data_IF_503141934050
#
_entry.id   IF_503141934050
#
_cell.length_a   1.000
_cell.length_b   1.000
_cell.length_c   1.000
_cell.angle_alpha   90.00
_cell.angle_beta   90.00
_cell.angle_gamma   90.00
#
_symmetry.space_group_name_H-M   'P 1'
#
loop_
_entity.id
_entity.type
_entity.pdbx_description
1 polymer ?
#
# COMPACT_ATOMS: atom_id res chain seq x y z
N UNK A 1 -9.91 0.54 -21.63
CA UNK A 1 -10.50 1.25 -20.78
C UNK A 1 -9.28 0.49 -19.65
N UNK A 2 -9.30 1.41 -18.31
CA UNK A 2 -8.75 1.69 -17.87
C UNK A 2 -9.54 1.04 -16.32
N UNK A 3 -9.48 0.09 -15.91
CA UNK A 3 -9.77 -0.34 -15.17
C UNK A 3 -9.42 -0.56 -13.85
N UNK A 4 -9.87 -0.34 -12.90
CA UNK A 4 -9.50 -0.12 -11.22
C UNK A 4 -9.59 -0.86 -10.36
N UNK A 5 -8.95 -2.36 -10.00
CA UNK A 5 -9.22 -3.09 -8.72
C UNK A 5 -8.77 -3.35 -7.74
N UNK A 6 -9.07 -3.61 -6.77
CA UNK A 6 -8.67 -4.14 -5.52
C UNK A 6 -8.93 -5.17 -4.96
N UNK A 7 -8.05 -6.19 -4.78
CA UNK A 7 -8.56 -7.72 -4.67
C UNK A 7 -8.11 -7.44 -3.07
N UNK A 8 -8.21 -8.35 -1.76
CA UNK A 8 -8.03 -8.16 -1.08
C UNK A 8 -7.43 -9.81 -0.06
N UNK A 9 -6.62 -10.17 0.22
CA UNK A 9 -5.87 -11.43 0.46
C UNK A 9 -5.47 -11.17 1.68
N UNK A 10 -5.06 -12.12 2.45
CA UNK A 10 -4.34 -11.91 3.92
C UNK A 10 -2.95 -13.29 3.93
N UNK A 11 -1.73 -12.76 4.12
CA UNK A 11 -0.35 -13.61 4.59
C UNK A 11 -0.26 -13.28 5.83
N UNK A 12 -0.60 -14.70 6.52
CA UNK A 12 -0.34 -14.56 8.07
C UNK A 12 -1.18 -13.25 8.83
N UNK A 13 -0.05 -12.48 8.87
CA UNK A 13 -0.77 -11.39 9.85
C UNK A 13 -0.92 -10.01 9.08
N UNK A 14 -0.17 -10.03 7.69
CA UNK A 14 -0.92 -9.09 6.94
C UNK A 14 -1.60 -8.72 6.05
N UNK A 15 -2.68 -7.93 5.96
CA UNK A 15 -3.60 -7.63 5.00
C UNK A 15 -2.99 -6.87 3.78
N UNK A 16 -3.35 -7.60 2.57
CA UNK A 16 -2.74 -7.70 1.29
C UNK A 16 -3.60 -7.26 0.32
N UNK A 17 -3.54 -5.88 -0.08
CA UNK A 17 -4.63 -5.37 -1.38
C UNK A 17 -3.79 -5.38 -2.57
N UNK A 18 -4.22 -5.96 -3.56
CA UNK A 18 -3.66 -6.15 -4.40
C UNK A 18 -4.32 -4.87 -5.33
N UNK A 19 -3.46 -4.22 -6.40
CA UNK A 19 -3.99 -3.37 -7.05
C UNK A 19 -3.67 -3.34 -8.74
N UNK A 20 -4.51 -2.60 -9.27
CA UNK A 20 -4.75 -3.32 -10.41
C UNK A 20 -5.08 -2.31 -11.76
N UNK A 21 -4.38 -2.13 -12.66
CA UNK A 21 -5.07 -0.60 -13.55
C UNK A 21 -4.59 0.37 -13.24
N UNK A 22 -5.42 1.53 -13.15
CA UNK A 22 -4.78 2.79 -13.07
C UNK A 22 -5.32 3.45 -12.33
N UNK A 23 -4.75 4.10 -11.04
CA UNK A 23 -5.02 4.63 -10.20
C UNK A 23 -4.57 6.23 -10.10
N UNK A 24 -5.90 6.88 -10.65
CA UNK A 24 -6.03 8.45 -10.87
C UNK A 24 -7.08 8.81 -10.02
N UNK A 25 -6.72 10.12 -10.44
CA UNK A 25 -8.26 11.27 -9.40
C UNK A 25 -9.64 10.87 -9.71
N UNK A 26 -9.89 9.72 -10.82
CA UNK A 26 -11.22 9.25 -10.70
C UNK A 26 -11.20 7.96 -10.24
N UNK A 27 -9.98 7.32 -9.73
CA UNK A 27 -9.99 5.86 -9.40
C UNK A 27 -9.56 6.09 -8.08
N UNK A 28 -9.07 7.05 -7.14
CA UNK A 28 -8.48 7.26 -5.90
C UNK A 28 -9.25 7.41 -4.97
N UNK A 29 -10.78 7.25 -4.63
CA UNK A 29 -12.45 6.74 -4.32
C UNK A 29 -11.89 5.73 -3.67
N UNK A 30 -12.18 4.68 -4.60
CA UNK A 30 -11.91 3.26 -4.50
C UNK A 30 -10.77 2.93 -3.46
N UNK A 31 -9.44 3.10 -3.66
CA UNK A 31 -8.44 2.87 -2.90
C UNK A 31 -8.95 3.66 -1.27
N UNK A 32 -9.30 4.96 -1.46
CA UNK A 32 -9.92 5.53 0.38
C UNK A 32 -11.08 4.80 0.88
N UNK A 33 -12.19 3.59 0.34
CA UNK A 33 -12.71 3.11 0.65
C UNK A 33 -12.36 2.01 1.25
N UNK A 34 -10.79 1.61 0.65
CA UNK A 34 -10.69 0.48 0.77
C UNK A 34 -9.49 0.31 2.33
N UNK A 35 -8.99 1.38 2.31
CA UNK A 35 -8.47 1.59 3.50
C UNK A 35 -8.83 2.09 4.68
N UNK A 36 -9.96 3.08 4.17
CA UNK A 36 -10.89 2.91 5.81
C UNK A 36 -11.90 1.54 6.11
N UNK A 37 -12.29 0.91 5.36
CA UNK A 37 -12.78 -0.50 5.67
C UNK A 37 -11.27 -1.38 6.59
N UNK A 38 -10.52 -1.33 6.27
CA UNK A 38 -9.73 -2.10 6.62
C UNK A 38 -9.18 -0.98 8.20
N UNK A 39 -9.04 -0.05 8.61
CA UNK A 39 -9.18 0.49 9.30
C UNK A 39 -10.15 0.64 10.21
N UNK A 40 -11.07 0.50 9.96
CA UNK A 40 -12.41 0.27 10.75
C UNK A 40 -12.61 -1.29 11.29
N UNK A 41 -11.74 -1.80 10.68
CA UNK A 41 -11.57 -3.47 11.35
C UNK A 41 -10.47 -3.61 12.11
N UNK A 42 -9.64 -2.16 12.42
CA UNK A 42 -8.61 -2.57 12.89
C UNK A 42 -7.13 -3.56 12.43
N UNK A 43 -7.29 -3.46 11.16
CA UNK A 43 -6.72 -4.06 10.56
C UNK A 43 -5.65 -3.08 9.84
N UNK A 44 -4.46 -3.48 10.60
CA UNK A 44 -3.28 -2.40 10.28
C UNK A 44 -1.90 -2.46 9.87
N UNK A 45 -2.21 -4.18 10.03
CA UNK A 45 -0.65 -4.29 8.94
C UNK A 45 -0.70 -4.61 7.83
N UNK A 46 -0.79 -3.85 6.75
CA UNK A 46 -1.43 -3.37 5.23
C UNK A 46 -0.31 -3.07 4.60
N UNK A 47 -0.39 -4.72 3.70
CA UNK A 47 0.77 -4.49 2.12
C UNK A 47 -0.20 -4.28 0.66
N UNK A 48 0.74 -2.76 0.35
CA UNK A 48 -0.12 -2.98 -1.19
C UNK A 48 0.83 -3.54 -2.08
N UNK A 49 0.29 -4.69 -2.79
CA UNK A 49 1.13 -5.01 -4.15
C UNK A 49 0.92 -4.38 -5.38
N UNK A 50 1.74 -3.91 -5.91
CA UNK A 50 1.49 -3.06 -7.04
C UNK A 50 1.90 -3.82 -8.44
N UNK A 51 2.32 -5.28 -8.23
CA UNK A 51 2.45 -5.90 -9.30
C UNK A 51 1.76 -5.58 -10.59
N UNK A 52 0.19 -5.78 -10.49
CA UNK A 52 -0.42 -5.10 -11.46
C UNK A 52 -1.31 -3.53 -11.90
N UNK A 53 -0.11 -2.49 -11.19
CA UNK A 53 -0.56 -1.49 -11.04
C UNK A 53 0.16 -0.95 -12.29
N UNK A 54 -0.57 -0.47 -13.09
CA UNK A 54 0.03 0.08 -14.19
C UNK A 54 0.43 1.73 -14.51
N UNK A 55 -0.38 2.29 -13.53
CA UNK A 55 -0.15 3.91 -13.49
C UNK A 55 -0.88 4.24 -11.94
N UNK A 56 -0.07 5.50 -11.82
CA UNK A 56 -0.33 6.24 -10.54
C UNK A 56 -0.49 7.34 -10.37
N UNK A 57 -1.37 8.66 -9.98
CA UNK A 57 -0.98 10.04 -10.47
C UNK A 57 -0.92 10.24 -8.70
N UNK A 58 -0.72 11.64 -8.82
CA UNK A 58 -0.95 12.04 -7.80
C UNK A 58 -1.93 12.32 -6.19
N UNK A 59 -2.89 12.16 -7.18
CA UNK A 59 -4.23 11.89 -6.58
C UNK A 59 -4.00 11.06 -5.76
N UNK A 60 -3.63 9.60 -6.48
CA UNK A 60 -3.74 8.51 -5.75
C UNK A 60 -2.57 8.33 -4.64
N UNK A 61 -1.20 9.10 -4.81
CA UNK A 61 -0.43 9.29 -4.02
C UNK A 61 -0.60 9.52 -2.73
N UNK A 62 -1.70 10.93 -2.99
CA UNK A 62 -2.45 11.33 -1.85
C UNK A 62 -3.20 10.19 -0.95
N UNK A 63 -3.70 9.87 -1.53
CA UNK A 63 -4.70 8.73 -0.87
C UNK A 63 -3.93 7.75 0.47
N UNK A 64 -2.45 7.42 -0.37
CA UNK A 64 -1.39 6.57 1.22
C UNK A 64 -1.26 7.53 2.36
N UNK A 65 -0.97 9.12 1.81
CA UNK A 65 -0.72 9.85 3.15
C UNK A 65 -1.50 10.55 4.03
N UNK A 66 -2.87 10.16 3.15
CA UNK A 66 -3.93 10.64 3.87
C UNK A 66 -4.44 9.63 5.24
N UNK A 67 -3.70 8.02 4.86
CA UNK A 67 -4.29 7.04 6.15
C UNK A 67 -3.06 6.73 6.47
N UNK A 68 -1.66 6.78 6.44
CA UNK A 68 -0.54 6.21 6.89
C UNK A 68 -0.48 6.45 8.39
N UNK A 69 -0.62 7.79 9.07
CA UNK A 69 -0.95 8.52 10.33
C UNK A 69 -1.65 7.48 11.24
N UNK A 70 -2.94 6.85 10.74
CA UNK A 70 -4.05 5.98 11.18
C UNK A 70 -3.59 5.14 11.36
N UNK A 71 -3.20 4.58 10.55
CA UNK A 71 -2.22 2.86 10.61
C UNK A 71 -1.23 3.08 11.46
N UNK A 72 -0.22 3.90 11.12
CA UNK A 72 0.84 3.85 12.03
C UNK A 72 0.57 3.65 13.51
N UNK A 73 -0.46 5.04 13.86
CA UNK A 73 -0.81 5.11 15.65
C UNK A 73 -1.79 3.72 15.88
N UNK A 74 -2.53 2.83 14.86
CA UNK A 74 -3.26 1.98 15.10
C UNK A 74 -2.13 0.42 15.75
N UNK A 75 -0.83 1.10 14.89
CA UNK A 75 0.21 -0.16 15.94
C UNK A 75 0.94 -0.73 14.46
N UNK A 76 0.11 -0.49 13.28
CA UNK A 76 0.93 -1.36 11.94
C UNK A 76 1.63 -0.55 10.94
N UNK A 77 1.53 -0.84 9.86
CA UNK A 77 2.34 0.31 8.59
C UNK A 77 1.42 0.10 7.61
N UNK A 78 1.84 0.43 6.33
CA UNK A 78 1.41 0.25 4.61
C UNK A 78 2.99 0.55 4.20
N UNK A 79 2.99 -0.84 3.74
CA UNK A 79 4.03 -1.33 3.32
C UNK A 79 3.82 -2.18 1.89
N UNK A 80 4.73 -1.73 0.75
CA UNK A 80 4.36 -1.64 -0.77
C UNK A 80 5.56 -2.61 -1.39
N UNK A 81 4.86 -3.48 -2.65
CA UNK A 81 5.62 -3.85 -3.34
C UNK A 81 5.39 -4.48 -4.56
N UNK A 82 6.39 -4.91 -4.84
CA UNK A 82 6.25 -5.37 -6.75
C UNK A 82 5.71 -4.41 -8.12
N UNK A 83 6.39 -3.40 -7.74
CA UNK A 83 5.87 -1.81 -8.25
C UNK A 83 6.89 -2.20 -9.62
N UNK A 84 6.28 -1.99 -10.50
CA UNK A 84 7.06 -1.70 -11.74
C UNK A 84 8.53 -0.81 -11.61
N UNK A 85 9.03 -0.52 -12.76
CA UNK A 85 9.74 0.51 -12.68
C UNK A 85 9.16 1.91 -12.90
N UNK A 86 8.19 1.53 -13.59
CA UNK A 86 7.64 3.22 -14.36
C UNK A 86 6.77 3.31 -12.53
N UNK A 87 6.03 2.82 -12.30
CA UNK A 87 5.34 2.84 -11.20
C UNK A 87 6.39 3.27 -9.64
N UNK A 88 7.36 2.90 -9.75
CA UNK A 88 8.45 3.50 -9.17
C UNK A 88 9.34 4.41 -9.08
N UNK A 89 9.48 4.99 -9.98
CA UNK A 89 9.87 6.23 -11.00
C UNK A 89 8.52 7.06 -10.27
N UNK A 90 7.62 6.82 -10.41
CA UNK A 90 6.92 8.05 -9.79
C UNK A 90 6.82 8.42 -8.58
N UNK A 91 6.96 7.36 -7.24
CA UNK A 91 7.01 6.92 -6.16
C UNK A 91 8.06 7.71 -5.27
N UNK A 92 9.47 7.33 -6.24
CA UNK A 92 10.64 8.15 -6.67
C UNK A 92 10.77 9.70 -6.26
N UNK A 93 10.13 10.12 -7.46
CA UNK A 93 9.98 11.68 -7.72
C UNK A 93 9.87 12.50 -6.77
N UNK A 94 8.88 11.71 -6.10
CA UNK A 94 7.87 12.38 -4.59
C UNK A 94 8.52 12.52 -3.37
N UNK A 95 9.28 11.25 -3.43
CA UNK A 95 10.25 11.48 -2.34
C UNK A 95 9.46 10.26 -1.59
N UNK A 96 8.50 9.35 -1.99
CA UNK A 96 7.85 8.55 -1.04
C UNK A 96 8.60 7.22 -0.70
N UNK A 97 9.82 7.13 -0.75
CA UNK A 97 10.69 5.67 -0.33
C UNK A 97 11.25 6.36 0.57
N UNK A 98 10.93 7.87 1.01
CA UNK A 98 11.48 8.02 2.06
C UNK A 98 10.39 7.68 3.72
N UNK A 99 9.33 7.79 3.22
CA UNK A 99 7.96 7.81 3.88
C UNK A 99 7.96 6.38 4.47
N UNK A 100 7.65 5.29 3.20
CA UNK A 100 6.92 4.65 2.93
C UNK A 100 8.17 2.98 2.51
N UNK A 101 8.30 1.93 3.22
CA UNK A 101 8.95 0.64 2.80
C UNK A 101 8.68 0.13 1.81
N UNK A 102 9.30 -0.11 0.40
CA UNK A 102 9.09 -0.91 -0.91
C UNK A 102 9.80 -1.39 -1.26
N UNK A 103 9.19 -2.62 -1.19
CA UNK A 103 10.14 -4.20 -1.73
C UNK A 103 9.95 -4.37 -2.81
N UNK A 104 11.22 -5.55 -3.23
CA UNK A 104 11.01 -5.94 -4.63
C UNK A 104 10.04 -6.99 -4.72
N UNK A 105 9.66 -7.61 -3.76
CA UNK A 105 8.63 -7.94 -3.54
C UNK A 105 8.09 -8.56 -2.09
N UNK A 106 6.92 -9.60 -2.52
CA UNK A 106 5.97 -9.20 -1.27
C UNK A 106 6.02 -10.51 -0.32
N UNK A 107 7.16 -11.42 -0.24
CA UNK A 107 7.19 -12.46 0.65
C UNK A 107 8.49 -11.24 1.30
N UNK A 108 9.09 -10.73 0.67
CA UNK A 108 10.10 -9.77 2.04
C UNK A 108 9.44 -8.95 2.86
N UNK A 109 8.65 -8.27 1.91
CA UNK A 109 7.53 -7.25 2.38
C UNK A 109 6.88 -7.91 3.64
N UNK A 110 6.30 -8.79 3.70
CA UNK A 110 5.15 -9.78 4.85
C UNK A 110 6.55 -9.93 6.46
N UNK A 111 7.78 -10.49 5.67
CA UNK A 111 8.54 -10.32 6.55
C UNK A 111 8.89 -9.42 7.44
N UNK A 112 8.96 -8.73 6.78
CA UNK A 112 9.49 -6.78 7.60
C UNK A 112 8.19 -7.00 8.59
N UNK A 113 6.92 -7.29 8.50
CA UNK A 113 5.93 -6.71 9.41
C UNK A 113 6.33 -7.70 10.65
N UNK A 114 7.01 -9.08 10.55
CA UNK A 114 6.93 -9.85 11.61
C UNK A 114 8.69 -8.75 12.27
N UNK A 115 9.72 -8.81 11.44
CA UNK A 115 10.61 -7.88 12.11
C UNK A 115 10.72 -6.96 13.05
N UNK A 116 9.56 -6.32 12.20
CA UNK A 116 8.98 -5.15 13.23
C UNK A 116 8.77 -5.28 14.33
N UNK A 117 8.04 -5.91 14.24
CA UNK A 117 6.73 -6.88 15.64
C UNK A 117 7.79 -6.96 16.88
N UNK A 118 8.86 -7.42 16.13
CA UNK A 118 9.99 -8.43 16.93
C UNK A 118 10.27 -7.59 17.82
N UNK A 119 11.41 -6.28 16.86
CA UNK A 119 11.81 -5.23 17.20
C UNK A 119 11.54 -4.02 17.99
N UNK A 120 10.17 -4.22 18.08
CA UNK A 120 9.12 -3.24 19.29
C UNK A 120 9.38 -3.53 20.94
N UNK A 121 10.09 -5.01 21.14
CA UNK A 121 10.17 -5.16 22.84
C UNK A 121 10.85 -4.10 23.05
#
# INVERSE_FOLDING_TARGET
>A
MNEFKISFRVSGKVHVMDLKGYLDAHTAPNLEEAFQKLIKEEKFNILVNCRELAYISSAGLGVFMAFIEDVRTGGGDIKMSNMSPKVYNIFDLLGFPMLYEIFTDEHEAVKKFDAKKQSSK
#
